data_IF_968013512684
#
_entry.id   IF_968013512684
#
_cell.length_a   1.000
_cell.length_b   1.000
_cell.length_c   1.000
_cell.angle_alpha   90.00
_cell.angle_beta   90.00
_cell.angle_gamma   90.00
#
_symmetry.space_group_name_H-M   'P 1'
#
loop_
_entity.id
_entity.type
_entity.pdbx_description
1 polymer ?
#
# COMPACT_ATOMS: atom_id res chain seq x y z
N UNK A 1 5.56 98.19 -29.92
CA UNK A 1 4.30 97.17 -29.19
C UNK A 1 4.57 95.96 -30.58
N UNK A 2 3.98 94.51 -29.92
CA UNK A 2 4.36 93.90 -28.63
C UNK A 2 4.18 92.51 -28.82
N UNK A 3 5.37 92.17 -28.37
CA UNK A 3 5.54 90.47 -28.91
C UNK A 3 4.43 89.65 -28.22
N UNK A 4 4.16 88.35 -28.42
CA UNK A 4 3.32 87.76 -28.10
C UNK A 4 4.26 85.99 -28.05
N UNK A 5 4.49 85.45 -27.00
CA UNK A 5 5.49 84.38 -26.58
C UNK A 5 4.17 83.16 -27.39
N UNK A 6 4.78 81.93 -28.08
CA UNK A 6 4.40 80.77 -28.24
C UNK A 6 4.50 80.12 -27.48
N UNK A 7 3.70 79.91 -26.59
CA UNK A 7 3.84 78.64 -25.49
C UNK A 7 4.14 77.20 -25.57
N UNK A 8 4.74 76.47 -26.02
CA UNK A 8 4.81 75.28 -25.47
C UNK A 8 4.83 74.75 -24.40
N UNK A 9 3.48 74.33 -24.56
CA UNK A 9 2.49 73.42 -23.27
C UNK A 9 2.13 72.11 -23.88
N UNK A 10 2.25 71.77 -25.07
CA UNK A 10 2.40 70.15 -25.93
C UNK A 10 2.98 69.12 -25.48
N UNK A 11 4.21 69.52 -25.39
CA UNK A 11 5.60 68.77 -24.72
C UNK A 11 5.36 67.95 -23.36
N UNK A 12 4.91 68.66 -22.52
CA UNK A 12 5.30 68.17 -21.04
C UNK A 12 4.38 67.21 -20.82
N UNK A 13 3.18 67.28 -21.14
CA UNK A 13 2.07 66.48 -20.69
C UNK A 13 2.24 64.48 -21.46
N UNK A 14 2.74 64.68 -22.72
CA UNK A 14 3.17 63.36 -23.13
C UNK A 14 4.38 62.58 -22.58
N UNK A 15 5.39 63.73 -22.06
CA UNK A 15 6.68 62.83 -21.05
C UNK A 15 6.35 62.54 -19.51
N UNK A 16 5.58 63.09 -18.95
CA UNK A 16 4.80 62.63 -17.99
C UNK A 16 4.01 60.90 -17.84
N UNK A 17 3.82 60.67 -18.94
CA UNK A 17 2.96 59.89 -19.10
C UNK A 17 3.74 58.29 -19.46
N UNK A 18 4.80 58.77 -20.08
CA UNK A 18 5.88 58.02 -20.06
C UNK A 18 6.74 57.43 -18.83
N UNK A 19 6.51 58.02 -18.04
CA UNK A 19 7.29 58.35 -16.65
C UNK A 19 6.85 56.93 -15.50
N UNK A 20 5.50 57.01 -15.98
CA UNK A 20 4.83 55.87 -14.78
C UNK A 20 4.72 54.46 -15.25
N UNK A 21 5.76 54.17 -16.13
CA UNK A 21 5.75 53.11 -16.94
C UNK A 21 6.27 51.86 -15.75
N UNK A 22 7.16 52.21 -14.98
CA UNK A 22 7.94 50.98 -14.34
C UNK A 22 7.69 51.00 -12.96
N UNK A 23 6.41 50.52 -12.52
CA UNK A 23 6.25 50.06 -11.27
C UNK A 23 4.92 48.63 -11.61
N UNK A 24 5.29 48.51 -12.65
CA UNK A 24 3.89 47.24 -12.32
C UNK A 24 4.67 45.64 -11.57
N UNK A 25 5.25 45.68 -10.70
CA UNK A 25 5.45 44.26 -9.93
C UNK A 25 4.36 43.61 -9.17
N UNK A 26 3.66 43.05 -9.87
CA UNK A 26 2.72 42.28 -9.41
C UNK A 26 3.37 41.87 -8.27
N UNK A 27 2.41 41.68 -7.44
CA UNK A 27 2.90 40.69 -5.91
C UNK A 27 2.75 39.48 -6.35
N UNK A 28 3.68 38.71 -6.35
CA UNK A 28 4.36 37.10 -6.32
C UNK A 28 4.87 36.00 -5.43
N UNK A 29 4.31 35.16 -5.72
CA UNK A 29 4.87 34.20 -4.60
C UNK A 29 5.57 33.17 -5.29
N UNK A 30 7.23 33.67 -5.54
CA UNK A 30 8.37 33.14 -5.90
C UNK A 30 9.04 33.86 -6.87
N UNK A 31 10.23 33.10 -7.42
CA UNK A 31 10.93 33.63 -8.81
C UNK A 31 9.94 33.12 -9.88
N UNK A 32 10.17 33.72 -11.22
CA UNK A 32 9.28 34.18 -12.19
C UNK A 32 9.74 33.17 -12.96
N UNK A 33 9.07 32.02 -13.69
CA UNK A 33 9.90 30.95 -14.36
C UNK A 33 10.54 31.52 -15.67
N UNK A 34 10.30 32.71 -15.75
CA UNK A 34 11.32 33.66 -16.83
C UNK A 34 13.16 34.16 -16.37
N UNK A 35 12.93 34.03 -15.09
CA UNK A 35 13.90 34.19 -13.94
C UNK A 35 14.56 32.73 -13.81
N UNK A 36 14.06 31.81 -13.51
CA UNK A 36 14.44 30.50 -13.42
C UNK A 36 14.83 29.74 -14.81
N UNK A 37 13.98 30.16 -15.91
CA UNK A 37 15.23 29.96 -17.13
C UNK A 37 16.01 30.64 -17.58
N UNK A 38 16.25 32.07 -16.98
CA UNK A 38 17.50 33.03 -17.62
C UNK A 38 18.60 32.28 -16.72
N UNK A 39 18.34 32.03 -15.45
CA UNK A 39 19.61 31.83 -13.99
C UNK A 39 19.80 30.16 -14.37
N UNK A 40 19.72 29.39 -15.56
CA UNK A 40 19.68 27.92 -15.35
C UNK A 40 21.20 27.93 -16.44
N UNK A 41 21.95 27.66 -15.63
CA UNK A 41 23.24 27.47 -16.35
C UNK A 41 23.39 26.43 -16.92
N UNK A 42 22.60 25.28 -16.65
CA UNK A 42 22.36 24.52 -18.03
C UNK A 42 20.81 23.81 -18.23
N UNK A 43 20.57 24.12 -19.69
CA UNK A 43 19.14 23.40 -19.92
C UNK A 43 19.07 22.50 -20.39
N UNK A 44 18.32 21.21 -19.60
CA UNK A 44 18.01 20.30 -20.18
C UNK A 44 16.67 20.13 -20.70
N UNK A 45 16.10 20.25 -21.91
CA UNK A 45 14.41 20.77 -22.35
C UNK A 45 14.55 19.74 -23.51
N UNK A 46 13.37 19.77 -23.70
CA UNK A 46 12.70 18.24 -24.48
C UNK A 46 12.11 19.52 -25.55
N UNK A 47 12.29 19.07 -27.11
CA UNK A 47 11.38 19.93 -27.96
C UNK A 47 9.99 20.36 -27.78
N UNK A 48 9.80 21.41 -27.70
CA UNK A 48 8.46 22.22 -27.57
C UNK A 48 8.15 22.30 -25.86
N UNK A 49 8.82 21.84 -24.72
CA UNK A 49 8.86 21.34 -23.28
C UNK A 49 7.90 20.43 -23.47
N UNK A 50 7.35 19.56 -24.34
CA UNK A 50 7.10 18.13 -24.11
C UNK A 50 7.51 17.27 -23.06
N UNK A 51 6.81 16.89 -22.23
CA UNK A 51 7.52 15.85 -21.04
C UNK A 51 7.54 14.70 -21.97
N UNK A 52 7.06 14.26 -22.93
CA UNK A 52 7.63 12.84 -23.41
C UNK A 52 7.09 11.64 -22.86
N UNK A 53 6.13 11.73 -21.90
CA UNK A 53 5.43 10.95 -21.50
C UNK A 53 3.98 10.48 -22.27
N UNK A 54 3.83 9.93 -23.16
CA UNK A 54 2.96 9.26 -23.55
C UNK A 54 1.69 8.66 -22.73
N UNK A 55 0.32 9.02 -22.88
CA UNK A 55 -0.95 8.51 -22.13
C UNK A 55 -2.31 7.75 -23.25
N UNK A 56 -2.45 6.86 -21.98
CA UNK A 56 -3.69 6.73 -23.13
C UNK A 56 -5.30 7.37 -22.06
N UNK A 57 -5.76 8.18 -22.85
CA UNK A 57 -7.27 8.69 -21.99
C UNK A 57 -8.31 7.81 -22.58
N UNK A 58 -9.20 7.26 -21.49
CA UNK A 58 -10.34 6.41 -21.50
C UNK A 58 -11.71 7.29 -20.64
N UNK A 59 -12.89 7.62 -21.22
CA UNK A 59 -13.55 7.67 -20.85
C UNK A 59 -14.27 6.53 -20.13
N UNK A 60 -14.93 7.26 -18.83
CA UNK A 60 -15.75 6.61 -17.80
C UNK A 60 -16.75 5.77 -18.55
N UNK A 61 -17.36 4.84 -18.97
CA UNK A 61 -18.49 4.28 -19.47
C UNK A 61 -18.74 2.83 -18.63
N UNK A 62 -20.28 1.98 -18.99
CA UNK A 62 -20.06 0.92 -18.93
C UNK A 62 -19.67 -0.24 -19.32
N UNK A 63 -18.60 0.15 -20.32
CA UNK A 63 -17.69 -1.19 -21.45
C UNK A 63 -16.56 -0.94 -20.55
N UNK A 64 -15.96 -0.36 -19.49
CA UNK A 64 -14.88 -0.60 -18.87
C UNK A 64 -14.75 -0.91 -17.72
N UNK A 65 -15.82 -0.22 -17.02
CA UNK A 65 -16.25 -0.30 -15.33
C UNK A 65 -15.97 -1.89 -14.80
N UNK A 66 -16.11 -3.00 -15.62
CA UNK A 66 -15.86 -4.52 -15.30
C UNK A 66 -14.46 -4.61 -15.99
N UNK A 67 -13.65 -4.08 -15.69
CA UNK A 67 -11.97 -4.42 -16.18
C UNK A 67 -11.21 -2.97 -14.56
N UNK A 68 -12.13 -2.59 -13.94
CA UNK A 68 -11.16 -1.66 -13.41
C UNK A 68 -12.32 -1.73 -11.98
N UNK A 69 -13.06 -2.41 -12.10
CA UNK A 69 -13.64 -2.91 -10.27
C UNK A 69 -13.20 -3.60 -9.29
N UNK A 70 -11.62 -4.35 -9.95
CA UNK A 70 -11.19 -5.23 -9.28
C UNK A 70 -10.09 -4.70 -8.53
N UNK A 71 -9.70 -4.64 -7.71
CA UNK A 71 -8.18 -4.88 -7.47
C UNK A 71 -7.29 -6.07 -7.44
N UNK A 72 -6.47 -6.50 -8.54
CA UNK A 72 -5.95 -7.70 -8.54
C UNK A 72 -5.40 -8.05 -6.98
N UNK A 73 -6.19 -9.02 -6.77
CA UNK A 73 -6.03 -9.74 -5.48
C UNK A 73 -4.90 -10.40 -6.08
N UNK A 74 -3.55 -10.55 -5.31
CA UNK A 74 -2.65 -11.80 -5.69
C UNK A 74 -3.78 -13.08 -4.77
N UNK A 75 -2.85 -14.09 -4.65
CA UNK A 75 -3.99 -15.05 -3.76
C UNK A 75 -2.95 -16.03 -3.54
N UNK A 76 -2.74 -16.16 -1.97
CA UNK A 76 -2.19 -17.15 -1.34
C UNK A 76 -2.37 -18.52 -1.88
N UNK A 77 -3.41 -19.11 -1.97
CA UNK A 77 -4.09 -20.14 -2.49
C UNK A 77 -3.45 -20.83 -3.88
N UNK A 78 -3.37 -20.19 -4.80
CA UNK A 78 -2.55 -20.14 -5.90
C UNK A 78 -1.33 -20.28 -6.30
N UNK A 79 -0.31 -19.19 -5.13
CA UNK A 79 0.70 -19.37 -5.28
C UNK A 79 1.62 -20.60 -4.30
N UNK A 80 0.79 -21.27 -3.14
CA UNK A 80 1.47 -22.03 -2.45
C UNK A 80 0.67 -23.27 -2.72
N UNK A 81 -0.58 -23.58 -3.34
CA UNK A 81 -1.13 -24.41 -3.41
C UNK A 81 -2.32 -24.50 -2.10
N UNK A 82 -3.29 -24.40 -2.53
CA UNK A 82 -4.84 -24.69 -1.78
C UNK A 82 -4.84 -25.86 -1.25
N UNK A 83 -4.14 -26.98 -1.10
CA UNK A 83 -4.30 -28.44 -0.80
C UNK A 83 -5.28 -28.59 -0.49
N UNK A 84 -6.45 -29.72 -0.66
CA UNK A 84 -7.17 -30.30 -0.27
C UNK A 84 -6.82 -31.15 0.44
N UNK A 85 -5.15 -31.35 0.85
CA UNK A 85 -4.80 -32.02 1.96
C UNK A 85 -4.90 -31.60 3.49
N UNK A 86 -4.94 -31.95 4.46
CA UNK A 86 -4.68 -31.97 5.88
C UNK A 86 -3.96 -31.16 6.47
N UNK A 87 -3.90 -30.89 7.37
CA UNK A 87 -2.72 -30.12 7.99
C UNK A 87 -1.60 -30.66 7.46
N UNK A 88 -0.07 -30.19 7.11
CA UNK A 88 1.04 -30.61 7.02
C UNK A 88 1.34 -31.11 8.21
N UNK A 89 2.29 -32.70 7.89
CA UNK A 89 2.73 -33.43 9.04
C UNK A 89 3.83 -32.66 9.44
N UNK A 90 4.17 -32.49 10.70
CA UNK A 90 5.60 -31.70 11.42
C UNK A 90 6.23 -33.25 12.05
N UNK A 91 7.55 -33.29 11.19
CA UNK A 91 8.36 -33.87 11.61
C UNK A 91 8.93 -33.74 12.23
N UNK A 92 10.01 -34.34 13.55
CA UNK A 92 10.68 -33.90 14.01
C UNK A 92 12.20 -33.25 13.79
N UNK A 93 12.77 -32.32 14.20
CA UNK A 93 13.88 -31.33 13.70
C UNK A 93 14.93 -31.36 14.23
N UNK A 94 15.81 -30.75 13.86
CA UNK A 94 17.31 -30.33 14.55
C UNK A 94 16.90 -29.34 15.68
N UNK A 95 17.31 -29.66 16.96
CA UNK A 95 16.98 -28.82 18.38
C UNK A 95 15.71 -28.61 18.92
N UNK A 96 14.82 -29.89 18.22
CA UNK A 96 13.90 -30.10 19.13
C UNK A 96 14.31 -30.96 20.35
N UNK A 97 13.46 -30.55 21.50
CA UNK A 97 13.79 -31.17 22.83
C UNK A 97 12.38 -32.54 22.82
N UNK A 98 13.13 -33.58 22.99
CA UNK A 98 12.20 -34.97 23.31
C UNK A 98 12.16 -35.60 24.40
N UNK A 99 11.32 -35.95 24.63
CA UNK A 99 11.68 -36.88 26.19
C UNK A 99 10.58 -38.36 26.02
N UNK A 100 11.92 -39.77 26.09
CA UNK A 100 11.20 -40.93 25.78
C UNK A 100 11.00 -41.84 27.26
N UNK A 101 9.93 -41.94 26.80
CA UNK A 101 8.89 -43.32 28.26
C UNK A 101 9.44 -44.55 27.57
N UNK A 102 10.03 -45.49 28.22
CA UNK A 102 9.75 -46.95 27.48
C UNK A 102 9.42 -47.68 28.59
N UNK A 103 8.49 -48.42 28.42
CA UNK A 103 7.46 -49.44 28.65
C UNK A 103 7.68 -50.90 28.50
N UNK A 104 7.55 -51.91 29.50
CA UNK A 104 7.99 -52.98 29.41
C UNK A 104 6.85 -54.13 29.82
N UNK A 105 6.32 -55.17 29.41
CA UNK A 105 5.17 -55.93 29.78
C UNK A 105 4.91 -56.17 30.67
N UNK A 106 6.51 -56.68 31.07
CA UNK A 106 6.31 -57.45 32.92
C UNK A 106 7.99 -56.70 33.48
N UNK A 107 8.06 -57.02 35.16
CA UNK A 107 9.28 -56.78 35.52
C UNK A 107 10.06 -57.69 35.73
N UNK A 108 11.66 -57.17 35.61
CA UNK A 108 12.36 -58.09 35.87
C UNK A 108 13.48 -58.10 34.49
N UNK A 109 12.72 -56.83 33.21
CA UNK A 109 13.24 -56.61 32.12
C UNK A 109 14.62 -55.39 32.08
N UNK A 110 14.92 -55.16 31.18
CA UNK A 110 16.21 -54.45 30.86
C UNK A 110 16.28 -52.67 31.65
N UNK A 111 14.95 -52.45 31.80
CA UNK A 111 14.62 -50.99 32.70
C UNK A 111 13.80 -51.45 33.69
N UNK A 112 13.30 -51.92 33.92
CA UNK A 112 12.33 -52.58 34.99
C UNK A 112 12.34 -53.39 36.06
N UNK A 113 13.47 -53.19 36.96
CA UNK A 113 13.97 -53.95 37.88
C UNK A 113 13.12 -55.35 38.32
N UNK A 114 13.32 -56.27 38.74
CA UNK A 114 12.09 -57.14 39.77
C UNK A 114 12.22 -56.84 40.98
N UNK A 115 12.74 -56.06 41.68
CA UNK A 115 12.30 -55.61 43.09
C UNK A 115 10.81 -54.29 42.65
N UNK A 116 10.07 -54.89 43.02
CA UNK A 116 8.71 -54.35 43.49
C UNK A 116 8.56 -53.83 44.70
N UNK A 117 8.73 -52.11 44.58
CA UNK A 117 8.68 -51.95 45.92
C UNK A 117 8.30 -50.42 45.52
N UNK A 118 8.75 -49.46 44.82
CA UNK A 118 8.64 -47.83 44.63
C UNK A 118 8.69 -47.20 43.56
N UNK A 119 8.19 -47.87 42.15
CA UNK A 119 7.88 -46.97 41.41
C UNK A 119 6.47 -47.17 41.01
N UNK A 120 5.70 -45.94 40.54
CA UNK A 120 4.27 -45.36 40.53
C UNK A 120 3.90 -46.60 38.62
N UNK A 121 4.73 -47.41 38.59
CA UNK A 121 4.21 -47.88 36.48
C UNK A 121 5.53 -48.83 36.30
N UNK A 122 5.01 -49.62 35.04
CA UNK A 122 5.49 -50.64 34.58
C UNK A 122 6.37 -49.27 33.34
N UNK A 123 7.03 -48.17 33.80
CA UNK A 123 7.97 -47.57 32.73
C UNK A 123 9.10 -46.83 33.27
N UNK A 124 10.14 -46.86 32.42
CA UNK A 124 10.90 -45.42 32.50
C UNK A 124 10.99 -44.23 31.68
N UNK A 125 11.07 -43.33 32.70
CA UNK A 125 11.25 -41.65 31.67
C UNK A 125 12.19 -41.42 31.47
N UNK A 126 13.32 -41.03 30.38
CA UNK A 126 14.21 -41.04 29.88
C UNK A 126 14.16 -39.24 30.01
N UNK A 127 15.84 -38.59 30.53
CA UNK A 127 16.11 -37.65 31.00
C UNK A 127 15.37 -36.43 29.32
N UNK A 128 15.52 -35.28 29.31
CA UNK A 128 14.90 -34.71 28.17
C UNK A 128 16.32 -34.91 27.67
N UNK A 129 16.38 -35.27 26.21
CA UNK A 129 17.34 -34.78 25.00
C UNK A 129 16.96 -34.24 24.04
N UNK A 130 18.10 -33.08 23.58
CA UNK A 130 17.71 -32.26 22.44
C UNK A 130 18.46 -32.73 21.25
N UNK A 131 17.32 -32.91 19.98
CA UNK A 131 17.92 -33.70 18.94
C UNK A 131 19.29 -32.70 18.37
N UNK A 132 20.08 -33.50 18.24
CA UNK A 132 21.46 -32.63 17.97
C UNK A 132 21.83 -32.85 16.69
N UNK A 133 22.85 -32.04 15.91
CA UNK A 133 23.62 -31.67 14.95
C UNK A 133 23.99 -32.92 14.19
N UNK A 134 23.74 -33.95 14.14
CA UNK A 134 23.76 -35.51 13.92
C UNK A 134 22.38 -35.80 13.29
N UNK A 135 21.09 -35.31 14.08
CA UNK A 135 19.57 -35.72 14.02
C UNK A 135 19.34 -36.77 14.55
N UNK A 136 20.21 -36.73 15.76
CA UNK A 136 19.93 -38.43 17.00
C UNK A 136 19.38 -38.12 17.92
N UNK A 137 19.04 -38.99 18.64
CA UNK A 137 18.88 -39.20 20.31
C UNK A 137 19.53 -40.42 20.59
N UNK A 138 20.09 -40.63 21.98
CA UNK A 138 20.82 -41.24 22.86
C UNK A 138 19.98 -42.24 23.23
N UNK A 139 19.47 -43.46 22.79
CA UNK A 139 18.78 -44.10 23.70
C UNK A 139 19.95 -45.63 24.25
N UNK A 140 19.73 -45.73 25.67
CA UNK A 140 20.39 -46.53 26.20
C UNK A 140 19.89 -47.95 25.78
N UNK A 141 21.15 -48.71 25.61
CA UNK A 141 21.13 -50.05 24.69
C UNK A 141 20.31 -50.07 23.67
N UNK A 142 19.71 -49.23 23.02
CA UNK A 142 19.92 -49.27 21.48
C UNK A 142 20.78 -48.13 20.65
N UNK A 143 21.53 -47.43 21.14
CA UNK A 143 22.57 -46.43 20.59
C UNK A 143 21.81 -44.95 20.01
N UNK A 144 22.31 -44.89 18.88
CA UNK A 144 22.13 -43.57 18.77
C UNK A 144 20.59 -43.77 17.84
N UNK A 145 19.91 -43.16 18.05
CA UNK A 145 18.53 -42.80 17.02
C UNK A 145 18.53 -41.94 15.95
N UNK A 146 18.59 -42.24 14.56
CA UNK A 146 18.25 -40.93 13.62
C UNK A 146 16.73 -40.55 13.98
N UNK A 147 16.56 -39.20 13.83
CA UNK A 147 15.06 -38.65 14.39
C UNK A 147 14.58 -37.60 13.34
N UNK A 148 15.84 -36.66 13.32
CA UNK A 148 15.32 -35.49 12.37
C UNK A 148 14.57 -35.90 10.86
N UNK A 149 14.03 -35.08 10.95
CA UNK A 149 13.32 -35.07 9.61
C UNK A 149 12.15 -36.86 9.48
N UNK A 150 11.88 -36.80 10.70
CA UNK A 150 10.94 -38.04 10.82
C UNK A 150 9.93 -38.28 11.64
N UNK A 151 9.31 -38.95 11.32
CA UNK A 151 7.63 -39.04 12.20
C UNK A 151 7.95 -39.36 14.05
N UNK A 152 6.99 -38.62 14.60
CA UNK A 152 7.57 -39.72 15.92
C UNK A 152 7.09 -40.77 15.87
N UNK A 153 6.19 -41.13 15.22
CA UNK A 153 5.77 -42.72 15.70
C UNK A 153 6.65 -43.79 14.70
N UNK A 154 7.69 -43.00 13.64
CA UNK A 154 8.46 -43.55 12.98
C UNK A 154 10.25 -44.38 13.87
N UNK A 155 10.34 -43.12 14.56
CA UNK A 155 11.31 -42.68 15.54
C UNK A 155 11.04 -43.83 16.75
N UNK A 156 9.63 -44.24 17.30
CA UNK A 156 9.43 -44.85 18.56
C UNK A 156 9.49 -46.06 18.23
N UNK A 157 8.80 -46.77 16.95
CA UNK A 157 9.19 -48.03 16.19
C UNK A 157 10.28 -48.37 16.13
N UNK A 158 11.28 -47.41 15.74
CA UNK A 158 12.82 -47.96 15.53
C UNK A 158 13.62 -48.13 16.81
N UNK A 159 12.96 -47.49 17.39
CA UNK A 159 13.54 -47.61 19.14
C UNK A 159 12.97 -48.79 19.47
N UNK A 160 12.01 -49.37 19.55
CA UNK A 160 11.39 -50.93 19.92
C UNK A 160 11.45 -51.95 19.01
N UNK A 161 12.02 -51.81 18.03
CA UNK A 161 12.79 -52.76 17.13
C UNK A 161 14.27 -53.15 17.66
N UNK A 162 14.94 -52.10 17.88
CA UNK A 162 16.30 -51.86 18.39
C UNK A 162 16.34 -52.66 20.00
N UNK A 163 15.40 -51.99 20.54
CA UNK A 163 15.17 -52.87 21.90
C UNK A 163 14.83 -54.39 22.22
N UNK A 164 14.21 -54.77 21.20
CA UNK A 164 13.13 -55.65 21.12
C UNK A 164 14.18 -57.24 21.07
N UNK A 165 15.46 -56.96 20.97
CA UNK A 165 16.50 -58.02 21.33
C UNK A 165 17.09 -58.07 22.71
N UNK A 166 16.31 -57.21 23.36
CA UNK A 166 17.11 -57.00 25.09
C UNK A 166 16.24 -56.72 26.15
N UNK A 167 15.15 -56.20 25.50
CA UNK A 167 14.12 -55.38 26.69
C UNK A 167 12.95 -56.63 26.38
N UNK A 168 12.18 -56.85 27.63
CA UNK A 168 10.78 -57.69 27.14
C UNK A 168 9.80 -56.67 26.68
N UNK A 169 9.37 -57.06 25.30
CA UNK A 169 7.65 -56.12 24.68
C UNK A 169 8.19 -55.17 24.65
N UNK A 170 9.01 -54.64 24.32
CA UNK A 170 8.82 -53.00 24.48
C UNK A 170 8.23 -52.07 23.87
N UNK A 171 7.44 -50.82 24.59
CA UNK A 171 6.56 -49.87 23.92
C UNK A 171 7.06 -48.63 24.46
N UNK A 172 7.09 -47.84 23.43
CA UNK A 172 7.99 -46.43 23.39
C UNK A 172 7.00 -45.51 23.16
N UNK A 173 6.90 -44.15 23.90
CA UNK A 173 5.90 -42.84 23.46
C UNK A 173 6.95 -42.24 23.95
N UNK A 174 6.92 -41.30 22.79
CA UNK A 174 8.22 -40.34 22.27
C UNK A 174 7.30 -38.90 22.90
N UNK A 175 7.39 -38.06 23.16
CA UNK A 175 7.07 -36.59 23.55
C UNK A 175 7.76 -35.79 23.60
N UNK A 176 7.12 -34.68 22.65
CA UNK A 176 7.87 -33.21 22.21
C UNK A 176 7.83 -32.32 23.61
N UNK A 177 8.87 -31.71 24.45
CA UNK A 177 8.87 -30.97 25.29
C UNK A 177 9.05 -29.56 24.56
N UNK A 178 9.70 -29.41 23.68
CA UNK A 178 9.78 -27.92 23.04
C UNK A 178 9.82 -28.24 21.68
N UNK A 179 9.17 -27.72 20.68
CA UNK A 179 9.69 -27.63 19.08
C UNK A 179 9.94 -26.15 18.30
N UNK A 180 11.54 -26.44 18.07
CA UNK A 180 11.84 -25.22 17.18
C UNK A 180 12.46 -25.41 16.18
N UNK A 181 11.89 -26.87 15.80
CA UNK A 181 12.06 -26.89 14.36
C UNK A 181 10.81 -26.89 13.24
N UNK A 182 9.56 -26.64 14.51
CA UNK A 182 8.29 -26.35 13.93
C UNK A 182 7.75 -24.70 14.46
N UNK A 183 8.43 -24.23 14.18
CA UNK A 183 8.48 -22.59 14.54
C UNK A 183 8.47 -21.69 13.29
N UNK A 184 7.44 -20.80 13.05
CA UNK A 184 7.10 -19.79 11.80
C UNK A 184 7.26 -18.65 12.63
N UNK A 185 7.92 -17.23 11.77
CA UNK A 185 8.28 -16.06 12.33
C UNK A 185 6.77 -15.24 12.10
N UNK A 186 6.11 -14.69 13.04
CA UNK A 186 4.92 -13.86 12.89
C UNK A 186 5.80 -11.89 13.20
N UNK A 187 5.80 -11.34 12.05
CA UNK A 187 6.42 -9.83 12.46
C UNK A 187 5.74 -8.89 11.66
N UNK A 188 6.09 -7.77 12.18
CA UNK A 188 5.23 -6.45 11.42
C UNK A 188 4.48 -5.61 12.58
N UNK A 189 3.02 -5.12 12.23
CA UNK A 189 2.35 -4.56 12.65
C UNK A 189 1.07 -5.84 13.56
N UNK A 190 1.84 -6.11 14.65
CA UNK A 190 0.88 -7.27 15.69
C UNK A 190 0.99 -6.54 16.95
N UNK A 191 0.56 -7.11 18.04
CA UNK A 191 0.41 -6.60 18.90
C UNK A 191 1.90 -7.36 19.80
N UNK A 192 1.79 -8.46 19.71
CA UNK A 192 3.46 -9.42 19.84
C UNK A 192 4.22 -10.53 18.84
N UNK A 193 4.93 -9.50 18.27
CA UNK A 193 5.79 -9.96 17.57
C UNK A 193 6.44 -11.25 17.63
N UNK A 194 6.76 -11.88 17.36
CA UNK A 194 7.28 -13.74 17.95
C UNK A 194 7.55 -14.47 17.19
N UNK A 195 8.12 -15.79 17.58
CA UNK A 195 8.02 -17.16 16.84
C UNK A 195 7.11 -17.75 17.63
N UNK A 196 6.35 -18.45 16.94
CA UNK A 196 5.00 -19.26 16.85
C UNK A 196 5.20 -20.90 16.97
N UNK A 197 4.74 -21.82 17.76
CA UNK A 197 5.59 -23.01 17.44
C UNK A 197 4.18 -23.60 17.08
N UNK A 198 4.11 -24.03 15.80
CA UNK A 198 2.98 -24.83 15.14
C UNK A 198 2.36 -26.23 16.18
N UNK A 199 0.85 -25.83 16.32
CA UNK A 199 0.27 -27.09 16.52
C UNK A 199 0.06 -28.47 15.54
N UNK A 200 0.24 -29.57 16.16
CA UNK A 200 -0.01 -30.75 15.33
C UNK A 200 -1.03 -30.83 14.51
N UNK A 201 -2.23 -29.87 14.67
CA UNK A 201 -3.42 -29.99 14.44
C UNK A 201 -3.47 -29.18 12.77
N UNK A 202 -2.16 -28.59 12.86
CA UNK A 202 -2.33 -27.87 11.81
C UNK A 202 -2.70 -26.33 12.23
N UNK A 203 -1.54 -25.13 12.29
CA UNK A 203 -1.89 -23.52 12.31
C UNK A 203 -2.32 -23.16 10.87
N UNK A 204 -3.11 -22.08 10.70
CA UNK A 204 -3.08 -21.62 9.36
C UNK A 204 -2.78 -19.71 10.12
N UNK A 205 -2.26 -19.10 8.76
CA UNK A 205 -2.09 -17.72 8.98
C UNK A 205 -3.01 -16.59 10.25
N UNK A 206 -3.84 -16.94 10.01
CA UNK A 206 -5.09 -15.99 10.94
C UNK A 206 -4.46 -17.16 12.91
N UNK A 207 -4.27 -18.27 12.99
CA UNK A 207 -4.25 -18.85 13.90
C UNK A 207 -2.51 -18.02 14.69
N UNK A 208 -1.76 -18.37 13.53
CA UNK A 208 -0.66 -17.09 13.91
C UNK A 208 -0.65 -16.04 14.56
N UNK A 209 -0.95 -15.33 13.53
CA UNK A 209 -1.53 -13.60 13.75
C UNK A 209 -2.36 -13.58 15.08
N UNK A 210 -3.40 -14.67 15.21
CA UNK A 210 -4.06 -14.36 17.11
C UNK A 210 -2.95 -14.77 17.78
N UNK A 211 -2.01 -15.78 17.66
CA UNK A 211 -1.36 -16.07 18.96
C UNK A 211 -0.15 -15.24 19.28
N UNK A 212 -0.03 -14.49 17.85
CA UNK A 212 1.28 -12.94 18.38
C UNK A 212 0.12 -11.77 18.32
N UNK A 213 -0.97 -12.06 19.24
CA UNK A 213 -1.78 -11.17 19.82
C UNK A 213 -2.75 -10.04 18.92
N UNK A 214 -3.20 -10.71 17.89
CA UNK A 214 -3.63 -9.77 16.87
C UNK A 214 -2.83 -8.72 15.90
N UNK A 215 -3.76 -7.99 15.25
CA UNK A 215 -3.01 -6.76 14.54
C UNK A 215 -3.14 -5.60 15.14
N UNK A 216 -1.75 -4.39 15.29
CA UNK A 216 -2.00 -2.64 16.14
C UNK A 216 -2.64 -1.92 14.80
N UNK A 217 -3.27 -2.05 13.38
CA UNK A 217 -3.83 -1.40 12.44
C UNK A 217 -5.14 -1.58 12.29
N UNK A 218 -5.27 -0.80 11.63
CA UNK A 218 -6.79 -1.32 11.36
C UNK A 218 -6.77 -2.48 10.02
N UNK A 219 -7.76 -3.47 10.18
CA UNK A 219 -7.97 -4.80 8.74
C UNK A 219 -7.27 -3.98 7.23
N UNK A 220 -8.18 -2.91 7.81
CA UNK A 220 -8.40 -2.35 5.99
C UNK A 220 -7.45 -1.97 5.19
N UNK A 221 -6.40 -1.52 6.19
CA UNK A 221 -4.92 -0.94 5.71
C UNK A 221 -3.95 -2.15 5.64
N UNK A 222 -4.33 -3.04 6.33
CA UNK A 222 -3.21 -4.29 6.61
C UNK A 222 -3.23 -5.41 5.50
N UNK A 223 -1.75 -5.09 4.97
CA UNK A 223 -1.28 -6.67 4.48
C UNK A 223 -0.92 -7.55 5.07
N UNK A 224 -1.22 -8.91 4.52
CA UNK A 224 -0.53 -10.00 4.90
C UNK A 224 0.73 -10.73 3.88
N UNK A 225 1.96 -10.87 3.89
CA UNK A 225 3.08 -11.61 3.47
C UNK A 225 3.59 -12.67 4.05
N UNK A 226 3.17 -13.85 3.21
CA UNK A 226 4.06 -14.80 3.16
C UNK A 226 4.94 -15.39 2.85
N UNK A 227 5.96 -15.44 3.41
CA UNK A 227 7.33 -16.13 2.58
C UNK A 227 7.37 -17.74 2.96
N UNK A 228 7.67 -18.33 2.05
CA UNK A 228 7.80 -19.84 2.19
C UNK A 228 8.67 -20.02 1.17
N UNK A 229 9.80 -20.74 1.46
CA UNK A 229 11.13 -21.85 1.03
C UNK A 229 11.52 -20.68 -0.21
N UNK A 230 11.80 -19.03 -0.20
CA UNK A 230 11.85 -18.50 -1.12
C UNK A 230 10.79 -18.11 -1.93
N UNK A 231 9.54 -18.32 -1.92
CA UNK A 231 8.55 -17.98 -2.48
C UNK A 231 8.12 -16.62 -1.52
N UNK A 232 7.62 -15.71 -1.96
CA UNK A 232 6.34 -14.61 -1.26
C UNK A 232 5.07 -14.50 -2.02
N UNK A 233 4.10 -14.34 -1.56
CA UNK A 233 2.88 -13.74 -1.83
C UNK A 233 2.29 -12.72 -0.77
N UNK A 234 1.71 -11.98 -1.41
CA UNK A 234 0.96 -10.87 -0.26
C UNK A 234 -1.01 -11.23 -0.25
N UNK A 235 -1.73 -10.76 0.50
CA UNK A 235 -2.90 -10.77 0.31
C UNK A 235 -3.16 -9.66 1.55
N UNK A 236 -4.61 -8.74 1.21
CA UNK A 236 -5.63 -7.49 2.14
C UNK A 236 -5.69 -8.98 3.35
N UNK A 237 -5.44 -8.38 4.60
CA UNK A 237 -5.75 -9.27 5.15
C UNK A 237 -7.17 -9.44 5.71
N UNK A 238 -8.36 -8.61 5.26
CA UNK A 238 -9.58 -8.26 4.53
C UNK A 238 -9.93 -9.34 4.06
N UNK A 239 -9.05 -9.75 3.03
CA UNK A 239 -9.36 -10.96 2.01
C UNK A 239 -9.00 -12.21 2.57
N UNK A 240 -8.54 -12.46 3.42
CA UNK A 240 -8.19 -13.87 4.73
C UNK A 240 -9.21 -14.08 5.30
N UNK A 241 -10.33 -13.06 5.92
CA UNK A 241 -11.25 -13.16 6.66
C UNK A 241 -12.36 -13.16 5.51
N UNK A 242 -12.41 -13.02 4.43
CA UNK A 242 -13.92 -12.83 3.81
C UNK A 242 -13.37 -14.18 2.73
N UNK A 243 -12.26 -14.86 2.79
CA UNK A 243 -11.72 -16.20 1.91
C UNK A 243 -11.43 -17.13 2.41
N UNK A 244 -11.88 -18.06 3.38
CA UNK A 244 -11.35 -19.14 3.78
C UNK A 244 -10.63 -20.02 3.19
N UNK A 245 -10.50 -19.70 2.04
CA UNK A 245 -9.54 -20.50 1.03
C UNK A 245 -8.03 -20.05 0.94
N UNK A 246 -7.98 -18.63 1.20
CA UNK A 246 -6.68 -17.70 1.49
C UNK A 246 -6.31 -17.98 2.83
N UNK A 247 -6.85 -18.23 3.60
CA UNK A 247 -6.49 -18.82 5.10
C UNK A 247 -5.48 -20.41 4.93
N UNK A 248 -4.41 -20.38 4.58
CA UNK A 248 -4.13 -21.12 4.02
C UNK A 248 -2.97 -22.26 5.44
N UNK A 249 -2.73 -23.62 5.57
CA UNK A 249 -1.68 -23.86 6.68
C UNK A 249 -0.54 -23.72 6.73
N UNK A 250 0.01 -23.14 7.76
CA UNK A 250 1.38 -22.68 7.64
C UNK A 250 2.28 -24.08 7.85
N UNK A 251 3.87 -23.85 7.39
CA UNK A 251 4.60 -25.03 7.75
C UNK A 251 5.66 -23.97 8.33
N UNK A 252 6.74 -25.05 8.55
CA UNK A 252 8.14 -25.03 9.58
C UNK A 252 8.63 -23.98 9.04
N UNK A 253 9.59 -22.97 9.33
CA UNK A 253 10.25 -22.14 8.57
C UNK A 253 9.42 -20.85 7.93
N UNK A 254 8.38 -21.26 7.80
CA UNK A 254 7.66 -20.11 6.59
C UNK A 254 7.94 -18.66 7.80
N UNK A 255 7.32 -17.74 7.36
CA UNK A 255 7.51 -16.26 7.77
C UNK A 255 6.02 -15.28 7.35
N UNK A 256 5.66 -14.79 8.60
CA UNK A 256 4.24 -14.13 7.40
C UNK A 256 4.60 -12.92 8.71
N UNK A 257 4.36 -11.52 7.26
CA UNK A 257 4.83 -10.27 8.18
C UNK A 257 3.17 -9.31 7.80
N UNK A 258 2.98 -9.15 8.55
CA UNK A 258 1.98 -7.99 8.69
C UNK A 258 2.62 -6.73 8.42
N UNK A 259 1.80 -5.97 7.34
CA UNK A 259 2.44 -4.36 7.43
C UNK A 259 1.53 -3.94 6.57
N UNK A 260 1.76 -2.67 7.66
CA UNK A 260 0.44 -1.65 7.19
C UNK A 260 0.68 -0.59 6.11
N UNK A 261 -0.30 -0.85 5.37
CA UNK A 261 -0.48 -0.07 4.07
C UNK A 261 -0.94 1.11 3.85
N UNK A 262 -1.16 2.13 3.98
CA UNK A 262 -2.02 2.93 4.29
C UNK A 262 -1.76 3.74 2.65
N UNK A 263 -3.28 3.66 1.53
CA UNK A 263 -3.53 3.84 0.82
C UNK A 263 -3.97 5.26 0.81
N UNK A 264 -3.56 5.95 0.05
CA UNK A 264 -3.51 7.21 -0.25
C UNK A 264 -3.97 7.69 -1.76
N UNK A 265 -4.60 8.56 -2.32
CA UNK A 265 -5.02 9.75 -3.32
C UNK A 265 -4.71 10.53 -3.20
N UNK A 266 -3.94 11.94 -4.48
CA UNK A 266 -4.05 12.98 -4.23
C UNK A 266 -5.14 13.85 -5.33
N UNK A 267 -5.49 14.80 -4.15
CA UNK A 267 -6.82 15.28 -4.99
C UNK A 267 -5.86 16.85 -5.50
N UNK A 268 -5.97 17.49 -6.61
CA UNK A 268 -5.75 18.60 -6.90
C UNK A 268 -6.62 19.02 -8.48
N UNK A 269 -6.59 20.40 -8.38
CA UNK A 269 -7.22 21.36 -9.24
C UNK A 269 -8.39 22.55 -8.88
N UNK A 270 -9.59 22.57 -9.00
CA UNK A 270 -10.73 22.85 -9.02
C UNK A 270 -11.65 21.95 -7.97
N UNK A 271 -10.86 21.37 -7.11
CA UNK A 271 -11.59 20.23 -5.93
C UNK A 271 -11.46 21.83 -5.01
N UNK A 272 -12.04 21.25 -3.93
CA UNK A 272 -12.90 21.61 -2.38
C UNK A 272 -11.16 21.85 -1.78
N UNK A 273 -10.02 20.85 -1.68
CA UNK A 273 -9.18 20.99 -1.10
C UNK A 273 -8.03 20.33 -2.43
N UNK A 274 -6.41 20.87 -2.13
CA UNK A 274 -5.47 20.38 -3.12
C UNK A 274 -4.63 19.76 -2.07
N UNK A 275 -4.67 18.34 -1.62
CA UNK A 275 -4.03 17.73 -0.88
C UNK A 275 -3.83 16.02 -1.02
N UNK A 276 -2.71 15.51 -0.44
CA UNK A 276 -3.05 14.40 -0.29
C UNK A 276 -4.61 13.55 0.77
N UNK A 277 -4.62 12.70 0.47
CA UNK A 277 -6.56 11.83 0.78
C UNK A 277 -5.65 10.82 1.47
N UNK A 278 -6.16 9.91 2.63
CA UNK A 278 -5.72 8.84 3.09
C UNK A 278 -7.82 8.00 2.55
N UNK A 279 -7.30 6.68 1.87
CA UNK A 279 -8.72 6.21 1.88
C UNK A 279 -9.75 5.94 2.56
N UNK A 280 -9.43 5.99 4.11
CA UNK A 280 -9.90 4.97 5.63
C UNK A 280 -10.99 4.21 5.04
N UNK A 281 -11.32 3.43 3.79
CA UNK A 281 -12.08 2.72 3.30
C UNK A 281 -11.10 1.82 2.77
N UNK A 282 -11.32 0.71 2.38
CA UNK A 282 -10.83 -0.26 1.36
C UNK A 282 -11.60 -0.35 -0.05
N UNK A 283 -12.27 -0.16 -0.25
CA UNK A 283 -13.07 -0.08 -1.39
C UNK A 283 -13.42 1.51 -1.77
N UNK A 284 -12.99 2.48 -1.42
CA UNK A 284 -12.66 4.00 -1.92
C UNK A 284 -13.24 3.61 -3.69
N UNK A 285 -14.65 4.34 -3.61
CA UNK A 285 -15.08 4.94 -5.16
C UNK A 285 -14.53 6.26 -5.80
N UNK A 286 -14.51 6.34 -6.89
CA UNK A 286 -14.51 7.93 -7.05
C UNK A 286 -15.22 9.12 -6.77
N UNK A 287 -16.84 8.47 -6.96
CA UNK A 287 -17.58 9.28 -6.07
C UNK A 287 -16.83 9.62 -4.62
N UNK A 288 -16.85 8.81 -3.69
CA UNK A 288 -16.55 8.81 -2.51
C UNK A 288 -14.80 9.92 -2.23
N UNK A 289 -14.30 9.89 -3.32
CA UNK A 289 -13.11 10.37 -3.74
C UNK A 289 -13.11 11.78 -3.93
N UNK A 290 -13.93 12.11 -4.92
CA UNK A 290 -14.71 13.63 -5.00
C UNK A 290 -15.04 14.13 -3.78
N UNK A 291 -16.52 13.40 -2.50
CA UNK A 291 -16.57 13.81 -2.09
C UNK A 291 -15.27 14.36 -0.76
N UNK A 292 -14.82 13.33 -0.43
CA UNK A 292 -13.59 13.77 0.57
C UNK A 292 -12.92 14.90 0.24
N UNK A 293 -12.53 15.14 -1.02
CA UNK A 293 -11.83 16.28 -1.81
C UNK A 293 -12.35 17.48 -1.85
N UNK A 294 -13.61 17.56 -1.30
CA UNK A 294 -14.47 18.80 -0.89
C UNK A 294 -15.39 18.83 -2.20
N UNK A 295 -15.17 18.24 -3.15
CA UNK A 295 -16.48 17.99 -4.43
C UNK A 295 -15.98 18.82 -5.53
N UNK A 296 -16.73 19.52 -6.51
CA UNK A 296 -16.04 20.23 -7.32
C UNK A 296 -16.38 21.73 -6.80
N UNK A 297 -15.61 22.50 -7.02
CA UNK A 297 -15.85 24.27 -7.05
C UNK A 297 -16.45 24.93 -8.24
N UNK A 298 -17.92 24.87 -7.97
CA UNK A 298 -18.55 25.40 -8.92
C UNK A 298 -18.50 26.73 -9.72
N UNK A 299 -17.55 27.28 -9.14
CA UNK A 299 -17.27 28.67 -9.75
C UNK A 299 -15.91 28.41 -10.47
N UNK A 300 -15.25 27.40 -10.52
CA UNK A 300 -14.00 27.31 -10.97
C UNK A 300 -14.13 25.77 -11.80
N UNK A 301 -14.63 24.91 -11.45
CA UNK A 301 -14.52 23.31 -12.40
C UNK A 301 -14.90 23.49 -13.71
N UNK A 302 -14.23 22.83 -14.14
CA UNK A 302 -15.25 22.25 -15.50
C UNK A 302 -15.70 20.50 -14.78
N UNK A 303 -17.35 20.60 -14.84
CA UNK A 303 -17.57 19.01 -14.67
C UNK A 303 -17.50 18.30 -15.89
N UNK A 304 -17.06 18.80 -16.76
CA UNK A 304 -16.52 17.32 -18.00
C UNK A 304 -15.41 16.70 -17.86
N UNK A 305 -14.30 17.67 -16.94
CA UNK A 305 -12.98 17.23 -17.13
C UNK A 305 -12.90 16.46 -16.00
N UNK A 306 -13.00 16.23 -15.15
CA UNK A 306 -12.91 15.33 -14.05
C UNK A 306 -12.32 14.50 -14.44
N UNK A 307 -10.58 13.95 -13.94
CA UNK A 307 -9.74 12.65 -14.01
C UNK A 307 -8.98 12.74 -12.89
N UNK A 308 -8.91 11.12 -13.64
CA UNK A 308 -7.70 9.94 -12.33
C UNK A 308 -6.67 9.74 -13.27
N UNK A 309 -5.39 10.02 -13.10
CA UNK A 309 -4.50 9.77 -13.90
C UNK A 309 -3.96 8.46 -12.33
N UNK A 310 -3.51 7.18 -13.92
CA UNK A 310 -2.95 5.99 -13.05
C UNK A 310 -2.36 5.43 -13.70
N UNK A 311 -0.99 4.65 -13.13
CA UNK A 311 -0.93 3.50 -14.04
C UNK A 311 -1.71 1.93 -13.89
N UNK A 312 -1.69 1.61 -15.26
CA UNK A 312 -2.51 0.21 -15.61
C UNK A 312 -1.52 -0.58 -16.20
N UNK A 313 -1.62 -1.94 -15.56
CA UNK A 313 -1.22 -3.52 -16.02
C UNK A 313 -1.66 -3.12 -17.75
N UNK A 314 -0.83 -3.28 -18.64
CA UNK A 314 -0.75 -3.92 -19.66
C UNK A 314 -1.35 -4.70 -20.53
N UNK A 315 -1.71 -5.55 -19.85
CA UNK A 315 -2.54 -7.00 -19.92
C UNK A 315 -4.32 -6.65 -19.48
N UNK A 316 -4.28 -5.36 -18.81
CA UNK A 316 -5.88 -5.24 -18.56
C UNK A 316 -6.14 -4.36 -20.11
N UNK A 317 -5.53 -3.39 -20.44
CA UNK A 317 -5.55 -2.86 -21.79
C UNK A 317 -5.55 -3.36 -23.13
N UNK A 318 -4.70 -4.22 -23.34
CA UNK A 318 -4.96 -5.31 -24.11
C UNK A 318 -6.23 -6.25 -24.52
N UNK A 319 -6.57 -6.45 -23.37
CA UNK A 319 -7.67 -7.31 -23.01
C UNK A 319 -9.12 -6.52 -23.79
N UNK A 320 -8.96 -4.74 -23.44
CA UNK A 320 -9.78 -3.83 -23.86
C UNK A 320 -9.52 -3.97 -25.36
N UNK A 321 -9.03 -4.71 -26.27
CA UNK A 321 -8.31 -3.89 -27.75
C UNK A 321 -7.75 -2.76 -27.45
N UNK A 322 -7.23 -2.07 -26.70
CA UNK A 322 -6.48 -0.67 -26.39
C UNK A 322 -4.87 -1.16 -27.05
N UNK A 323 -4.68 -0.76 -28.41
CA UNK A 323 -3.04 -0.92 -28.51
C UNK A 323 -1.91 -0.24 -28.17
N UNK A 324 -1.36 -0.78 -26.87
CA UNK A 324 -0.39 -0.54 -26.17
C UNK A 324 1.44 -0.83 -26.99
N UNK A 325 1.70 -0.72 -28.01
CA UNK A 325 2.82 -1.41 -28.62
C UNK A 325 3.53 0.24 -28.70
N UNK A 326 3.38 1.41 -28.11
CA UNK A 326 3.98 2.71 -28.12
C UNK A 326 4.72 2.19 -26.42
N UNK A 327 3.91 1.78 -25.66
CA UNK A 327 4.74 2.03 -24.28
C UNK A 327 5.80 0.75 -24.50
N UNK A 328 6.64 1.23 -23.49
CA UNK A 328 7.94 0.19 -23.42
C UNK A 328 7.65 -0.67 -22.04
N UNK A 329 7.32 -0.22 -21.28
CA UNK A 329 6.73 -0.99 -19.74
C UNK A 329 5.54 -1.88 -19.61
N UNK A 330 5.68 -2.49 -18.80
CA UNK A 330 4.44 -3.59 -18.47
C UNK A 330 3.07 -2.52 -17.97
N UNK A 331 3.53 -1.26 -17.37
CA UNK A 331 2.79 -0.28 -16.75
C UNK A 331 2.67 0.48 -17.62
N UNK A 332 0.71 1.07 -18.01
CA UNK A 332 0.78 2.05 -19.18
C UNK A 332 0.29 3.32 -18.44
N UNK A 333 0.94 4.76 -18.27
CA UNK A 333 0.20 6.12 -18.24
C UNK A 333 -1.30 5.93 -18.31
N UNK A 334 -2.76 5.87 -17.88
CA UNK A 334 -3.98 6.24 -18.50
C UNK A 334 -4.41 7.25 -17.49
N UNK A 335 -5.43 7.71 -17.99
CA UNK A 335 -5.90 9.42 -17.63
C UNK A 335 -7.32 8.62 -17.72
N UNK A 336 -8.10 8.49 -16.54
CA UNK A 336 -9.44 7.99 -16.97
C UNK A 336 -10.98 9.45 -16.50
N UNK A 337 -11.26 9.85 -17.69
CA UNK A 337 -12.19 11.21 -17.83
C UNK A 337 -13.39 10.75 -17.30
N UNK A 338 -14.15 11.60 -15.79
CA UNK A 338 -15.56 11.09 -15.96
C UNK A 338 -15.97 12.47 -16.25
N UNK A 339 -16.92 12.35 -17.41
CA UNK A 339 -18.11 13.39 -17.44
C UNK A 339 -19.00 13.75 -16.69
N UNK A 340 -19.43 14.58 -15.67
CA UNK A 340 -20.53 14.50 -14.97
C UNK A 340 -21.55 15.96 -15.13
N UNK A 341 -21.45 16.22 -16.68
CA UNK A 341 -22.58 16.32 -17.28
C UNK A 341 -23.63 15.47 -17.85
N UNK A 342 -22.92 14.44 -17.80
CA UNK A 342 -24.07 13.40 -18.32
C UNK A 342 -24.20 13.03 -16.84
N UNK A 343 -25.98 12.76 -16.58
CA UNK A 343 -26.34 12.09 -14.99
C UNK A 343 -25.78 10.44 -15.20
N UNK A 344 -25.95 10.02 -15.96
CA UNK A 344 -24.90 8.59 -15.86
C UNK A 344 -23.60 8.51 -15.38
N UNK A 345 -22.83 9.03 -15.43
CA UNK A 345 -21.15 9.00 -15.13
C UNK A 345 -21.48 9.38 -13.66
N UNK A 346 -22.46 9.71 -12.66
CA UNK A 346 -22.74 9.50 -11.62
C UNK A 346 -23.04 8.05 -11.00
N UNK A 347 -23.51 6.78 -12.02
CA UNK A 347 -23.44 6.21 -11.59
C UNK A 347 -22.41 5.46 -11.46
N UNK A 348 -21.26 5.56 -12.55
CA UNK A 348 -20.06 5.15 -13.19
C UNK A 348 -18.98 5.35 -12.12
N UNK A 349 -18.82 6.32 -11.31
CA UNK A 349 -18.15 7.26 -10.41
C UNK A 349 -18.38 6.31 -8.82
N UNK A 350 -19.62 6.05 -8.55
CA UNK A 350 -19.70 4.75 -7.78
C UNK A 350 -19.49 3.31 -8.13
N UNK A 351 -18.89 3.21 -9.03
CA UNK A 351 -19.35 2.02 -9.08
C UNK A 351 -17.17 1.71 -9.47
N UNK A 352 -16.53 2.64 -9.92
CA UNK A 352 -14.98 3.25 -10.39
C UNK A 352 -14.09 3.07 -8.95
N UNK A 353 -13.33 2.13 -8.80
CA UNK A 353 -12.71 2.18 -7.89
C UNK A 353 -11.36 2.86 -7.90
N UNK A 354 -11.17 3.39 -6.75
CA UNK A 354 -9.90 4.11 -6.65
C UNK A 354 -8.69 3.48 -6.22
N UNK A 355 -7.71 3.47 -6.99
CA UNK A 355 -6.40 2.85 -6.37
C UNK A 355 -5.55 3.29 -5.99
N UNK A 356 -4.18 2.98 -4.99
CA UNK A 356 -3.36 3.58 -4.19
C UNK A 356 -2.25 4.47 -5.19
N UNK A 357 -2.40 5.79 -4.91
CA UNK A 357 -1.74 6.57 -5.45
C UNK A 357 -2.16 7.24 -7.11
N UNK A 358 -3.50 6.89 -6.80
CA UNK A 358 -3.70 7.65 -7.75
C UNK A 358 -4.12 9.25 -7.81
N UNK A 359 -3.80 10.09 -8.83
CA UNK A 359 -4.51 11.05 -9.06
C UNK A 359 -5.38 11.73 -9.75
N UNK A 360 -6.65 11.82 -8.77
CA UNK A 360 -7.80 13.03 -8.70
C UNK A 360 -7.44 14.22 -9.28
N UNK A 361 -7.62 14.72 -10.66
CA UNK A 361 -7.69 16.11 -11.08
C UNK A 361 -8.71 16.84 -11.53
N UNK A 362 -9.33 17.78 -10.86
CA UNK A 362 -10.22 18.38 -11.13
C UNK A 362 -9.92 19.78 -12.30
N UNK A 363 -10.53 19.49 -13.86
CA UNK A 363 -9.55 20.70 -14.19
C UNK A 363 -10.60 21.77 -14.08
N UNK A 364 -9.96 23.41 -14.60
CA UNK A 364 -10.72 24.91 -14.53
C UNK A 364 -11.55 24.95 -15.79
N UNK A 365 -12.70 25.65 -15.37
CA UNK A 365 -13.22 25.74 -16.82
C UNK A 365 -12.56 26.88 -17.38
N UNK A 366 -12.97 26.68 -18.70
CA UNK A 366 -12.59 28.39 -19.84
C UNK A 366 -13.01 29.38 -19.03
N UNK A 367 -14.13 29.58 -18.73
CA UNK A 367 -14.63 30.75 -18.18
C UNK A 367 -14.25 31.36 -17.25
N UNK A 368 -13.37 30.96 -16.42
CA UNK A 368 -12.71 31.31 -14.76
C UNK A 368 -11.31 32.57 -15.28
N UNK A 369 -10.53 31.53 -16.47
CA UNK A 369 -9.74 32.23 -17.24
C UNK A 369 -9.86 33.96 -17.87
N UNK A 370 -10.88 33.66 -18.20
CA UNK A 370 -11.84 35.41 -18.77
C UNK A 370 -12.25 35.66 -17.66
N UNK A 371 -12.59 35.67 -16.73
CA UNK A 371 -12.98 36.44 -15.32
C UNK A 371 -11.70 36.57 -14.90
N UNK A 372 -10.79 35.83 -14.63
CA UNK A 372 -9.30 36.08 -13.77
C UNK A 372 -9.06 37.59 -14.53
N UNK A 373 -8.78 37.41 -16.18
CA UNK A 373 -8.18 38.53 -17.25
C UNK A 373 -9.32 39.71 -17.02
N UNK A 374 -10.44 39.66 -16.86
CA UNK A 374 -11.38 40.65 -16.87
C UNK A 374 -11.27 41.60 -15.24
N UNK A 375 -10.80 40.29 -14.43
CA UNK A 375 -10.53 41.21 -13.19
C UNK A 375 -9.56 42.04 -12.85
N UNK A 376 -8.19 41.60 -13.07
CA UNK A 376 -7.03 42.40 -13.57
C UNK A 376 -7.09 43.83 -14.78
N UNK A 377 -8.19 43.46 -16.03
CA UNK A 377 -8.63 44.60 -16.82
C UNK A 377 -9.65 45.81 -15.68
N UNK A 378 -10.33 45.06 -15.00
CA UNK A 378 -11.26 46.02 -14.24
C UNK A 378 -10.22 47.01 -12.72
N UNK A 379 -9.51 46.26 -12.62
CA UNK A 379 -8.28 46.64 -11.57
C UNK A 379 -7.72 48.24 -12.35
N UNK A 380 -7.20 47.76 -13.60
CA UNK A 380 -6.58 48.62 -13.98
C UNK A 380 -7.54 50.16 -14.64
N UNK A 381 -8.99 49.82 -14.83
CA UNK A 381 -9.74 50.80 -14.97
C UNK A 381 -10.58 51.30 -13.84
N UNK A 382 -10.77 50.63 -12.59
CA UNK A 382 -10.54 51.30 -11.37
C UNK A 382 -9.16 52.33 -10.97
N UNK A 383 -8.46 52.06 -11.27
CA UNK A 383 -7.20 52.61 -10.48
C UNK A 383 -7.13 54.38 -11.96
N UNK A 384 -7.51 53.70 -12.63
CA UNK A 384 -7.50 55.18 -13.63
C UNK A 384 -8.38 55.89 -13.49
N UNK A 385 -9.83 55.51 -12.77
CA UNK A 385 -11.10 56.29 -12.51
C UNK A 385 -10.74 57.19 -11.06
N UNK A 386 -9.59 56.28 -10.13
CA UNK A 386 -9.42 56.93 -9.04
C UNK A 386 -8.27 58.10 -9.27
N UNK A 387 -7.33 57.99 -10.38
CA UNK A 387 -6.60 59.17 -10.09
C UNK A 387 -7.26 60.34 -11.35
N UNK A 388 -8.46 60.17 -12.28
CA UNK A 388 -9.59 61.13 -12.65
C UNK A 388 -10.10 61.81 -11.89
N UNK A 389 -10.64 61.35 -10.58
CA UNK A 389 -11.38 62.14 -9.37
C UNK A 389 -10.17 62.55 -8.82
N UNK A 390 -9.34 62.12 -8.33
CA UNK A 390 -8.23 62.42 -7.31
C UNK A 390 -7.47 63.96 -8.05
N UNK A 391 -7.35 63.95 -9.30
CA UNK A 391 -7.09 65.35 -9.97
C UNK A 391 -8.08 66.45 -10.31
N UNK A 392 -9.77 65.56 -10.32
CA UNK A 392 -10.16 66.78 -10.33
C UNK A 392 -10.74 67.45 -8.93
N UNK A 393 -10.49 66.67 -7.88
CA UNK A 393 -10.65 67.04 -6.60
C UNK A 393 -9.46 67.71 -6.22
N UNK A 394 -8.27 67.46 -6.74
CA UNK A 394 -7.11 68.67 -6.06
C UNK A 394 -6.92 69.95 -7.03
N UNK A 395 -7.70 69.70 -8.49
CA UNK A 395 -7.87 71.35 -9.19
C UNK A 395 -8.75 71.93 -8.34
N UNK A 396 -10.21 71.57 -7.88
CA UNK A 396 -11.17 72.27 -7.44
C UNK A 396 -10.49 72.17 -6.21
N UNK A 397 -9.74 71.98 -5.34
CA UNK A 397 -9.26 72.44 -3.74
C UNK A 397 -8.39 73.63 -4.09
N UNK A 398 -7.33 73.19 -5.15
CA UNK A 398 -6.40 74.40 -5.23
C UNK A 398 -7.03 75.74 -6.05
N UNK A 399 -8.34 75.60 -6.59
CA UNK A 399 -9.25 76.94 -7.13
C UNK A 399 -10.02 77.30 -5.77
N UNK A 400 -10.27 76.76 -4.99
CA UNK A 400 -10.91 77.31 -3.43
C UNK A 400 -9.38 77.67 -2.84
N UNK A 401 -8.92 77.69 -2.76
CA UNK A 401 -7.63 78.49 -2.19
C UNK A 401 -6.93 79.38 -2.48
N UNK A 402 -7.30 79.75 -4.13
CA UNK A 402 -7.31 81.21 -4.69
C UNK A 402 -8.25 81.82 -4.95
N UNK A 403 -9.07 82.05 -4.13
CA UNK A 403 -10.34 82.97 -4.31
C UNK A 403 -10.68 83.68 -2.92
#
# INVERSE_FOLDING_TARGET
>A
MMGIPVTRRGGIIVSMLIALSSCTSLPRSGPDHTEIDRAAAIKVTTPNRKVGIDYVLIDLNKGILPYFDKIPTSSLRTGFGGGRGGAPDIPLGFGDVVQVSIFEAQSGGLFIPSDAGSRPGNYITLPQQTIDKAGTISIPYAGRVPAAGRMKEEVEKDIEDRLASRAIEPQVVLTTSGSRSAEVAVVGDVNNPQKVVLSPAGDRILDAISQAGGLTTPNIETNITLQRRGKTATVAYETLLKNPAENIFLAPGDTVSVEHERRTFIALGASGVNNRIDFEDSNLTLGEAMAKAGGLVDTRADPREVVVYRKVDRGILQRLNIDTSRFKGDQVPVIFRANLRDPATLFAVQEFRMMDKDVLYISNSDSVELVKFLDVLNSVTSTVRGVSNDALDTRDAVRDLGN
#
